data_IF_562399940932
#
_entry.id   IF_562399940932
#
_cell.length_a   1.000
_cell.length_b   1.000
_cell.length_c   1.000
_cell.angle_alpha   90.00
_cell.angle_beta   90.00
_cell.angle_gamma   90.00
#
_symmetry.space_group_name_H-M   'P 1'
#
loop_
_entity.id
_entity.type
_entity.pdbx_description
1 polymer ?
#
# COMPACT_ATOMS: atom_id res chain seq x y z
N UNK A 1 9.26 9.97 -24.71
CA UNK A 1 9.94 9.15 -23.32
C UNK A 1 8.67 8.14 -22.86
N UNK A 2 8.97 7.31 -22.82
CA UNK A 2 8.63 5.92 -22.24
C UNK A 2 7.90 6.06 -20.86
N UNK A 3 6.77 5.53 -20.50
CA UNK A 3 6.22 5.67 -19.52
C UNK A 3 6.95 4.68 -18.48
N UNK A 4 7.74 3.34 -18.79
CA UNK A 4 8.86 2.88 -17.75
C UNK A 4 10.23 3.91 -16.86
N UNK A 5 10.01 4.84 -18.10
CA UNK A 5 11.41 5.75 -17.50
C UNK A 5 10.65 6.62 -16.49
N UNK A 6 9.41 6.39 -15.84
CA UNK A 6 9.28 7.30 -14.92
C UNK A 6 8.81 6.14 -13.40
N UNK A 7 8.95 4.61 -13.89
CA UNK A 7 8.97 3.77 -12.58
C UNK A 7 10.04 3.40 -11.99
N UNK A 8 10.25 3.74 -10.80
CA UNK A 8 11.08 3.41 -10.15
C UNK A 8 11.36 2.79 -9.06
N UNK A 9 12.21 2.03 -8.61
CA UNK A 9 12.06 0.62 -7.73
C UNK A 9 13.03 1.27 -6.57
N UNK A 10 12.46 1.35 -4.89
CA UNK A 10 13.36 1.75 -3.85
C UNK A 10 13.65 0.71 -3.41
N UNK A 11 14.80 -0.33 -3.21
CA UNK A 11 14.61 -1.28 -1.98
C UNK A 11 15.39 -0.93 -0.72
N UNK A 12 14.77 -1.71 0.49
CA UNK A 12 15.29 -1.26 1.37
C UNK A 12 14.44 -0.13 2.30
N UNK A 13 13.14 0.28 1.63
CA UNK A 13 12.85 1.36 2.19
C UNK A 13 11.95 1.61 3.45
N UNK A 14 11.62 0.04 3.87
CA UNK A 14 10.77 -0.45 4.94
C UNK A 14 11.61 -1.50 5.66
N UNK A 15 12.34 -1.13 6.65
CA UNK A 15 13.48 -2.21 7.33
C UNK A 15 12.52 -3.12 7.91
N UNK A 16 13.63 -3.99 7.77
CA UNK A 16 13.47 -5.55 8.49
C UNK A 16 12.80 -5.82 9.46
N UNK A 17 13.09 -4.80 10.54
CA UNK A 17 12.52 -4.94 11.81
C UNK A 17 11.14 -4.20 11.35
N UNK A 18 10.95 -3.49 11.38
CA UNK A 18 9.56 -2.84 10.54
C UNK A 18 8.47 -3.49 9.76
N UNK A 19 9.43 -4.32 9.28
CA UNK A 19 8.36 -5.42 8.47
C UNK A 19 7.48 -6.78 8.98
N UNK A 20 9.00 -6.91 10.32
CA UNK A 20 8.97 -8.08 11.31
C UNK A 20 7.41 -7.79 12.03
N UNK A 21 7.47 -6.35 12.47
CA UNK A 21 6.66 -6.25 13.22
C UNK A 21 5.33 -5.63 13.43
N UNK A 22 5.06 -5.53 11.57
CA UNK A 22 3.83 -5.36 11.35
C UNK A 22 3.67 -6.93 10.68
N UNK A 23 3.77 -7.57 10.31
CA UNK A 23 3.76 -9.11 10.16
C UNK A 23 3.30 -9.86 11.64
N UNK A 24 3.71 -9.84 12.56
CA UNK A 24 3.98 -10.51 13.83
C UNK A 24 2.60 -9.22 14.70
N UNK A 25 2.10 -8.72 14.17
CA UNK A 25 0.96 -7.53 15.15
C UNK A 25 -0.40 -8.59 14.27
N UNK A 26 -1.17 -8.10 15.50
CA UNK A 26 -2.42 -8.68 15.11
C UNK A 26 -3.53 -7.93 14.59
N UNK A 27 -3.47 -7.47 13.65
CA UNK A 27 -3.89 -7.05 12.89
C UNK A 27 -5.58 -7.70 12.38
N UNK A 28 -6.89 -6.77 12.54
CA UNK A 28 -8.10 -6.69 12.41
C UNK A 28 -8.58 -6.96 10.64
N UNK A 29 -7.88 -8.19 10.25
CA UNK A 29 -8.06 -8.31 8.41
C UNK A 29 -9.67 -8.23 8.36
N UNK A 30 -10.22 -7.64 7.46
CA UNK A 30 -11.27 -8.17 6.58
C UNK A 30 -10.87 -8.71 4.48
N UNK A 31 -12.17 -9.49 4.40
CA UNK A 31 -12.21 -9.10 2.83
C UNK A 31 -12.10 -8.30 2.54
N UNK A 32 -11.12 -8.39 1.75
CA UNK A 32 -11.30 -7.00 0.29
C UNK A 32 -12.40 -6.63 -0.88
N UNK A 33 -12.59 -6.08 -0.78
CA UNK A 33 -14.13 -6.02 -1.96
C UNK A 33 -13.66 -4.96 -2.66
N UNK A 34 -14.56 -4.95 -3.97
CA UNK A 34 -14.24 -3.83 -5.24
C UNK A 34 -15.32 -3.33 -5.28
N UNK A 35 -15.09 -1.70 -4.46
CA UNK A 35 -16.68 -1.21 -5.25
C UNK A 35 -16.49 0.19 -5.50
N UNK A 36 -17.82 0.71 -6.30
CA UNK A 36 -17.86 1.66 -7.01
C UNK A 36 -18.24 3.15 -6.21
N UNK A 37 -18.81 3.94 -5.89
CA UNK A 37 -19.12 5.28 -5.55
C UNK A 37 -20.70 4.80 -4.50
N UNK A 38 -21.39 3.69 -5.38
CA UNK A 38 -22.72 3.81 -5.06
C UNK A 38 -23.06 2.40 -4.44
N UNK A 39 -22.22 1.32 -4.43
CA UNK A 39 -22.29 0.03 -4.14
C UNK A 39 -21.22 -0.91 -4.25
N UNK A 40 -20.71 -2.17 -3.61
CA UNK A 40 -20.03 -2.99 -4.37
C UNK A 40 -20.76 -3.67 -4.66
N UNK A 41 -19.77 -4.30 -6.09
CA UNK A 41 -19.63 -5.05 -7.31
C UNK A 41 -19.75 -6.52 -7.11
N UNK A 42 -20.78 -7.55 -7.49
CA UNK A 42 -20.81 -8.52 -7.33
C UNK A 42 -20.44 -9.35 -7.60
N UNK A 43 -19.28 -9.21 -8.56
CA UNK A 43 -18.61 -9.74 -9.19
C UNK A 43 -16.89 -9.18 -8.56
N UNK A 44 -16.74 -8.80 -7.36
CA UNK A 44 -15.80 -8.28 -6.75
C UNK A 44 -15.07 -9.56 -5.98
N UNK A 45 -15.55 -11.16 -6.08
CA UNK A 45 -15.26 -12.17 -5.44
C UNK A 45 -14.17 -12.73 -6.45
N UNK A 46 -14.58 -11.99 -7.43
CA UNK A 46 -14.02 -12.79 -8.96
C UNK A 46 -12.78 -12.18 -9.37
N UNK A 47 -12.62 -10.57 -8.48
CA UNK A 47 -11.01 -10.00 -9.15
C UNK A 47 -10.29 -9.81 -7.85
N UNK A 48 -10.92 -10.20 -6.71
CA UNK A 48 -10.00 -10.06 -5.67
C UNK A 48 -10.00 -11.04 -4.91
N UNK A 49 -9.41 -11.92 -4.04
CA UNK A 49 -9.19 -12.94 -3.58
C UNK A 49 -8.51 -12.55 -2.32
N UNK A 50 -8.39 -11.45 -1.61
CA UNK A 50 -7.49 -11.47 -0.82
C UNK A 50 -8.11 -10.46 0.79
N UNK A 51 -7.77 -10.51 2.20
CA UNK A 51 -7.77 -9.88 3.13
C UNK A 51 -6.88 -8.09 3.23
N UNK A 52 -7.38 -7.39 3.49
CA UNK A 52 -6.77 -6.27 3.91
C UNK A 52 -7.30 -5.71 5.10
N UNK A 53 -6.80 -4.73 5.84
CA UNK A 53 -6.54 -3.76 6.84
C UNK A 53 -6.11 -2.55 6.45
N UNK A 54 -6.67 -1.40 6.97
CA UNK A 54 -6.15 0.23 6.65
C UNK A 54 -5.22 0.39 8.23
N UNK A 55 -3.76 0.95 8.14
CA UNK A 55 -3.42 1.48 9.09
C UNK A 55 -3.43 3.27 8.92
N UNK A 56 -4.14 3.45 9.90
CA UNK A 56 -4.33 5.21 10.36
C UNK A 56 -3.74 5.30 10.92
N UNK A 57 -4.00 6.73 11.08
CA UNK A 57 -3.06 7.67 12.17
C UNK A 57 -3.37 7.32 13.95
N UNK A 58 -4.02 6.75 13.93
CA UNK A 58 -4.13 6.68 15.24
C UNK A 58 -3.29 5.27 15.80
N UNK A 59 -2.74 4.12 14.55
CA UNK A 59 -1.83 3.24 14.81
C UNK A 59 -0.48 3.46 15.41
N UNK A 60 0.09 2.49 15.64
CA UNK A 60 1.28 2.33 16.41
C UNK A 60 2.26 2.98 15.23
N UNK A 61 2.01 2.16 13.77
CA UNK A 61 2.75 1.77 12.55
C UNK A 61 2.48 2.92 11.71
N UNK A 62 1.56 4.03 11.82
CA UNK A 62 1.46 4.62 10.62
C UNK A 62 2.78 5.87 10.59
N UNK A 63 3.15 6.50 12.50
CA UNK A 63 3.97 7.16 11.51
C UNK A 63 5.60 6.46 10.87
N UNK A 64 6.07 5.10 11.36
CA UNK A 64 7.20 4.78 11.17
C UNK A 64 7.02 4.24 9.31
N UNK A 65 5.88 3.78 9.12
CA UNK A 65 5.71 3.81 7.91
C UNK A 65 5.36 5.41 6.44
N UNK A 66 4.87 6.43 7.29
CA UNK A 66 4.73 7.44 6.48
C UNK A 66 6.52 8.01 6.59
N UNK A 67 7.48 7.83 7.66
CA UNK A 67 8.80 8.10 7.02
C UNK A 67 9.16 7.53 6.36
N UNK A 68 8.93 6.14 6.04
CA UNK A 68 9.39 5.35 4.82
C UNK A 68 9.15 5.41 3.81
N UNK A 69 7.85 6.09 3.52
CA UNK A 69 6.66 6.65 2.34
C UNK A 69 7.53 7.85 1.80
N UNK A 70 8.05 9.10 2.43
CA UNK A 70 8.27 10.41 2.49
C UNK A 70 9.86 10.14 2.31
N UNK A 71 10.29 9.07 2.15
CA UNK A 71 11.68 9.07 2.09
C UNK A 71 11.83 8.59 0.36
N UNK A 72 10.96 7.20 0.32
CA UNK A 72 10.89 7.05 -1.19
C UNK A 72 10.30 8.31 -2.23
N UNK A 73 8.98 9.05 -1.64
CA UNK A 73 8.86 10.26 -2.38
C UNK A 73 9.86 11.14 -2.53
N UNK A 74 10.87 11.31 -1.56
CA UNK A 74 11.69 12.92 -1.25
C UNK A 74 12.74 12.10 -2.97
N UNK A 75 13.28 10.94 -2.90
CA UNK A 75 14.49 10.73 -3.77
C UNK A 75 13.64 10.47 -4.84
N UNK A 76 12.09 10.27 -5.53
CA UNK A 76 11.68 10.21 -6.36
C UNK A 76 11.50 11.40 -7.16
N UNK A 77 10.94 12.50 -6.43
CA UNK A 77 11.34 13.97 -6.44
C UNK A 77 12.60 14.94 -6.70
N UNK A 78 13.44 14.21 -6.19
CA UNK A 78 15.28 14.76 -6.67
C UNK A 78 15.28 14.00 -7.74
N UNK A 79 14.82 12.98 -7.90
CA UNK A 79 15.18 12.38 -9.59
C UNK A 79 13.92 13.30 -10.85
N UNK A 80 12.80 13.42 -10.75
CA UNK A 80 11.72 14.26 -10.88
C UNK A 80 11.24 15.48 -10.19
N UNK A 81 11.97 16.65 -10.73
CA UNK A 81 11.91 17.71 -9.62
C UNK A 81 10.38 18.17 -10.14
N UNK A 82 10.00 18.25 -10.91
CA UNK A 82 8.53 18.99 -11.60
C UNK A 82 7.71 17.88 -10.71
N UNK A 83 7.87 16.82 -10.26
CA UNK A 83 7.42 16.02 -9.38
C UNK A 83 6.70 16.89 -8.44
N UNK A 84 5.51 16.64 -7.76
CA UNK A 84 5.38 17.11 -6.64
C UNK A 84 3.97 16.11 -5.77
N UNK A 85 3.90 15.66 -4.87
CA UNK A 85 3.29 14.79 -3.99
C UNK A 85 2.79 15.55 -2.75
N UNK A 86 1.27 15.92 -2.60
CA UNK A 86 0.87 16.99 -2.04
C UNK A 86 0.35 16.59 -0.73
N UNK A 87 -0.72 15.01 -1.20
CA UNK A 87 -1.63 14.37 -0.53
C UNK A 87 -1.13 12.23 -0.31
N UNK A 88 -1.68 12.42 0.53
CA UNK A 88 -1.49 10.87 0.58
C UNK A 88 -2.75 9.87 1.20
N UNK A 89 -2.92 8.42 0.41
CA UNK A 89 -3.89 8.05 1.30
C UNK A 89 -3.23 7.21 2.61
N UNK A 90 -4.32 6.69 3.78
CA UNK A 90 -3.78 5.90 4.91
C UNK A 90 -3.24 5.09 4.12
N UNK A 91 -2.16 4.06 5.00
CA UNK A 91 -1.74 2.94 4.68
C UNK A 91 -2.58 1.57 4.22
N UNK A 92 -2.27 0.77 3.68
CA UNK A 92 -3.22 -0.46 3.34
C UNK A 92 -2.40 -1.15 3.28
N UNK A 93 -2.55 -2.97 3.90
CA UNK A 93 -2.03 -4.05 4.44
C UNK A 93 -2.97 -5.07 3.28
N UNK A 94 -2.64 -6.02 2.45
CA UNK A 94 -2.92 -6.56 1.87
C UNK A 94 -2.40 -7.78 2.40
N UNK A 95 -3.60 -9.07 2.39
CA UNK A 95 -3.00 -10.49 3.19
C UNK A 95 -3.47 -11.07 1.74
N UNK A 96 -2.84 -12.26 1.55
CA UNK A 96 -3.10 -13.05 0.33
C UNK A 96 -2.50 -14.47 0.89
N UNK A 97 -3.78 -15.24 1.27
CA UNK A 97 -3.50 -16.61 1.23
C UNK A 97 -3.11 -17.48 -0.06
N UNK A 98 -3.01 -18.69 0.40
CA UNK A 98 -2.63 -19.86 -1.03
C UNK A 98 -4.14 -19.15 -1.99
N UNK A 99 -3.68 -19.14 -3.66
CA UNK A 99 -4.39 -18.83 -4.42
C UNK A 99 -5.31 -17.71 -4.21
N UNK A 100 -4.59 -17.02 -3.44
CA UNK A 100 -5.19 -15.32 -3.64
C UNK A 100 -4.53 -14.50 -4.20
N UNK A 101 -5.39 -13.64 -4.75
CA UNK A 101 -5.15 -12.98 -6.20
C UNK A 101 -5.87 -11.42 -6.20
N UNK A 102 -5.45 -10.51 -7.00
CA UNK A 102 -6.00 -9.49 -7.49
C UNK A 102 -6.21 -9.75 -8.88
N UNK A 103 -7.05 -9.52 -9.60
CA UNK A 103 -7.14 -9.31 -11.09
C UNK A 103 -6.90 -7.77 -11.66
N UNK A 104 -6.36 -8.19 -12.77
CA UNK A 104 -5.90 -6.61 -13.43
C UNK A 104 -7.30 -5.98 -13.82
#
# INVERSE_FOLDING_TARGET
MNVQDYIKIYEDVVNKSLCNDLMNFKHNFKPSSFSSHTEVHEDSKNRVVMDDVWIKKDSVFYNPLKECFVKAVRQYEYEFPLFMCEHTTDFRINKYGTGGFMSE
#
